data_IF_208549649890
#
_entry.id   IF_208549649890
#
_cell.length_a   1.000
_cell.length_b   1.000
_cell.length_c   1.000
_cell.angle_alpha   90.00
_cell.angle_beta   90.00
_cell.angle_gamma   90.00
#
_symmetry.space_group_name_H-M   'P 1'
#
loop_
_entity.id
_entity.type
_entity.pdbx_description
1 polymer ?
#
# COMPACT_ATOMS: atom_id res chain seq x y z
N UNK A 1 9.41 19.81 25.86
CA UNK A 1 9.87 18.88 24.78
C UNK A 1 9.84 17.49 25.41
N UNK A 2 9.82 17.08 26.76
CA UNK A 2 10.05 15.49 27.29
C UNK A 2 8.84 15.14 27.36
N UNK A 3 7.48 16.03 27.00
CA UNK A 3 6.04 15.22 27.21
C UNK A 3 5.90 14.74 25.28
N UNK A 4 6.55 15.57 24.66
CA UNK A 4 6.02 15.36 23.30
C UNK A 4 7.07 13.81 22.58
N UNK A 5 8.06 13.79 23.22
CA UNK A 5 9.22 12.52 23.03
C UNK A 5 8.55 11.34 23.61
N UNK A 6 8.16 11.22 25.02
CA UNK A 6 7.30 10.58 25.90
C UNK A 6 5.84 10.11 25.23
N UNK A 7 5.42 10.80 24.33
CA UNK A 7 4.16 10.40 23.62
C UNK A 7 4.21 10.06 22.35
N UNK A 8 5.50 10.35 21.49
CA UNK A 8 5.98 9.97 20.19
C UNK A 8 6.43 8.52 20.64
N UNK A 9 7.18 7.85 21.78
CA UNK A 9 7.63 6.74 22.12
C UNK A 9 7.15 5.91 22.21
N UNK A 10 5.30 6.20 23.08
CA UNK A 10 4.39 5.01 22.65
C UNK A 10 3.24 5.16 21.98
N UNK A 11 3.88 6.00 21.13
CA UNK A 11 2.36 5.71 19.54
C UNK A 11 3.80 4.90 18.71
N UNK A 12 4.93 5.10 18.82
CA UNK A 12 5.98 4.02 18.20
C UNK A 12 5.80 2.94 18.53
N UNK A 13 5.73 2.41 19.67
CA UNK A 13 5.45 0.82 20.33
C UNK A 13 4.34 0.67 20.01
N UNK A 14 2.74 1.14 20.18
CA UNK A 14 2.01 0.91 19.66
C UNK A 14 1.89 0.59 17.89
N UNK A 15 2.47 1.03 17.26
CA UNK A 15 2.57 1.11 15.80
C UNK A 15 3.21 -0.38 15.33
N UNK A 16 4.13 -0.62 16.30
CA UNK A 16 5.09 -1.59 16.21
C UNK A 16 4.53 -2.70 16.18
N UNK A 17 4.16 -2.84 17.57
CA UNK A 17 3.10 -3.95 18.13
C UNK A 17 1.91 -4.37 17.07
N UNK A 18 1.39 -3.81 16.82
CA UNK A 18 -0.15 -3.97 16.13
C UNK A 18 0.59 -4.15 14.33
N UNK A 19 1.40 -3.20 13.66
CA UNK A 19 1.41 -3.21 12.54
C UNK A 19 2.63 -4.91 11.98
N UNK A 20 3.62 -4.82 12.86
CA UNK A 20 4.25 -5.76 12.58
C UNK A 20 3.61 -7.42 13.08
N UNK A 21 2.28 -7.60 13.48
CA UNK A 21 1.48 -8.87 13.32
C UNK A 21 1.66 -9.56 12.65
N UNK A 22 1.95 -10.96 12.65
CA UNK A 22 1.56 -12.21 11.24
C UNK A 22 -0.26 -12.15 10.68
N UNK A 23 -1.23 -11.68 11.68
CA UNK A 23 -2.11 -11.66 11.10
C UNK A 23 -2.55 -10.03 10.23
N UNK A 24 -1.39 -9.12 10.27
CA UNK A 24 -1.57 -7.57 9.22
C UNK A 24 -1.08 -7.81 8.13
N UNK A 25 0.38 -8.80 8.42
CA UNK A 25 1.27 -9.51 7.36
C UNK A 25 0.14 -10.40 6.10
N UNK A 26 -0.55 -11.44 7.06
CA UNK A 26 -1.63 -12.38 5.98
C UNK A 26 -2.25 -11.01 5.52
N UNK A 27 -2.90 -10.50 5.91
CA UNK A 27 -4.24 -9.65 5.40
C UNK A 27 -3.64 -8.68 4.22
N UNK A 28 -2.82 -8.01 4.54
CA UNK A 28 -1.98 -7.27 3.41
C UNK A 28 -1.71 -8.29 2.61
N UNK A 29 -0.92 -9.62 2.28
CA UNK A 29 -0.91 -10.64 1.10
C UNK A 29 -2.49 -10.59 0.20
N UNK A 30 -3.76 -11.19 1.22
CA UNK A 30 -4.45 -11.48 0.52
C UNK A 30 -4.58 -10.06 0.03
N UNK A 31 -5.09 -9.16 0.40
CA UNK A 31 -5.66 -8.07 -0.22
C UNK A 31 -4.74 -7.49 -1.54
N UNK A 32 -3.58 -7.66 -1.44
CA UNK A 32 -2.45 -6.83 -2.13
C UNK A 32 -2.95 -7.89 -3.84
N UNK A 33 -2.87 -9.23 -3.76
CA UNK A 33 -2.77 -10.13 -4.35
C UNK A 33 -4.14 -10.66 -5.23
N UNK A 34 -4.88 -10.01 -4.32
CA UNK A 34 -6.51 -10.00 -4.99
C UNK A 34 -6.22 -8.56 -5.96
N UNK A 35 -5.98 -7.49 -5.87
CA UNK A 35 -6.13 -6.36 -6.28
C UNK A 35 -5.05 -6.06 -7.56
N UNK A 36 -4.09 -6.98 -7.22
CA UNK A 36 -3.08 -7.59 -8.45
C UNK A 36 -3.61 -8.25 -9.64
N UNK A 37 -4.78 -9.22 -9.25
CA UNK A 37 -5.33 -10.05 -9.92
C UNK A 37 -6.25 -9.25 -10.47
N UNK A 38 -6.81 -8.27 -9.91
CA UNK A 38 -8.08 -7.94 -10.49
C UNK A 38 -7.38 -6.70 -11.26
N UNK A 39 -6.08 -6.12 -11.50
CA UNK A 39 -5.79 -5.12 -11.81
C UNK A 39 -5.20 -5.72 -13.29
N UNK A 40 -4.31 -7.03 -13.55
CA UNK A 40 -4.42 -8.48 -14.70
C UNK A 40 -5.83 -8.41 -15.16
N UNK A 41 -6.55 -8.60 -14.76
CA UNK A 41 -8.01 -8.90 -15.28
C UNK A 41 -8.31 -7.25 -16.25
N UNK A 42 -8.28 -6.16 -15.49
CA UNK A 42 -8.66 -4.84 -16.20
C UNK A 42 -7.83 -5.14 -17.26
N UNK A 43 -6.38 -5.11 -17.40
CA UNK A 43 -5.59 -4.56 -18.22
C UNK A 43 -5.37 -6.02 -19.34
N UNK A 44 -6.09 -7.30 -19.51
CA UNK A 44 -5.63 -8.07 -20.11
C UNK A 44 -7.26 -9.24 -20.93
N UNK A 45 -8.25 -8.66 -19.76
CA UNK A 45 -9.77 -9.20 -20.38
C UNK A 45 -10.71 -8.35 -19.97
N UNK A 46 -11.19 -7.29 -19.30
CA UNK A 46 -12.02 -6.22 -19.44
C UNK A 46 -11.30 -5.50 -19.98
N UNK A 47 -10.51 -5.01 -20.39
CA UNK A 47 -10.05 -3.68 -21.22
C UNK A 47 -10.38 -2.28 -20.37
N UNK A 48 -10.42 -2.31 -19.59
CA UNK A 48 -10.56 -1.03 -18.50
C UNK A 48 -10.97 -1.10 -16.76
N UNK A 49 -11.22 -0.40 -16.34
CA UNK A 49 -11.26 -0.06 -15.16
C UNK A 49 -13.04 0.17 -14.92
N UNK A 50 -13.17 -0.28 -13.71
CA UNK A 50 -14.77 -0.41 -12.91
C UNK A 50 -15.57 1.13 -13.63
N UNK A 51 -16.48 1.31 -13.99
CA UNK A 51 -17.66 2.25 -14.08
C UNK A 51 -17.59 3.58 -13.96
N UNK A 52 -17.46 3.22 -12.13
CA UNK A 52 -17.19 4.55 -11.11
C UNK A 52 -16.09 4.96 -11.65
N UNK A 53 -14.65 4.48 -11.33
CA UNK A 53 -13.48 5.26 -12.27
C UNK A 53 -13.56 5.71 -13.67
N UNK A 54 -14.29 4.83 -14.43
CA UNK A 54 -13.99 5.63 -15.90
C UNK A 54 -14.75 6.83 -15.97
N UNK A 55 -16.13 6.62 -15.35
CA UNK A 55 -16.68 7.96 -15.22
C UNK A 55 -15.83 8.96 -14.95
N UNK A 56 -14.79 8.96 -13.97
CA UNK A 56 -14.23 9.93 -13.48
C UNK A 56 -13.09 10.77 -14.46
N UNK A 57 -12.66 9.93 -15.45
CA UNK A 57 -11.37 9.95 -16.12
C UNK A 57 -12.57 10.00 -17.51
N UNK A 58 -11.71 11.37 -18.38
CA UNK A 58 -11.94 11.70 -19.88
C UNK A 58 -11.86 10.77 -20.56
N UNK A 59 -12.73 10.59 -21.11
CA UNK A 59 -13.73 9.58 -22.19
C UNK A 59 -12.56 9.04 -23.41
N UNK A 60 -11.43 9.49 -23.55
CA UNK A 60 -10.51 9.40 -24.45
C UNK A 60 -8.93 8.85 -23.52
N UNK A 61 -8.72 9.00 -22.07
CA UNK A 61 -7.40 9.20 -21.18
C UNK A 61 -7.49 7.67 -21.19
N UNK A 62 -7.33 6.39 -21.77
CA UNK A 62 -6.43 4.75 -21.58
C UNK A 62 -5.72 5.40 -20.44
N UNK A 63 -4.81 6.54 -20.65
CA UNK A 63 -3.39 6.18 -19.99
C UNK A 63 -3.75 6.31 -18.10
N UNK A 64 -4.66 7.07 -17.63
CA UNK A 64 -5.33 6.91 -16.38
C UNK A 64 -5.94 5.66 -15.89
N UNK A 65 -6.44 5.29 -16.42
CA UNK A 65 -6.94 4.31 -16.49
C UNK A 65 -5.67 2.85 -16.39
N UNK A 66 -4.99 2.82 -17.19
CA UNK A 66 -3.57 2.51 -16.96
C UNK A 66 -2.89 2.36 -16.00
N UNK A 67 -2.47 3.58 -15.62
CA UNK A 67 -1.68 4.08 -14.46
C UNK A 67 -2.26 3.58 -13.26
N UNK A 68 -3.44 3.69 -12.90
CA UNK A 68 -4.57 3.20 -11.71
C UNK A 68 -4.36 1.79 -11.86
N UNK A 69 -4.03 0.77 -12.73
CA UNK A 69 -3.51 -0.43 -12.84
C UNK A 69 -2.54 -0.92 -12.65
N UNK A 70 -1.76 -0.26 -13.42
CA UNK A 70 -0.20 -0.19 -12.42
C UNK A 70 -0.03 0.00 -11.30
N UNK A 71 -0.38 0.89 -10.43
CA UNK A 71 -0.25 1.17 -8.93
C UNK A 71 -0.84 -0.03 -8.35
N UNK A 72 -1.83 -0.59 -9.18
CA UNK A 72 -2.53 -2.19 -7.84
C UNK A 72 -1.36 -3.05 -8.30
N UNK A 73 -1.16 -3.10 -9.40
CA UNK A 73 -0.13 -4.41 -9.79
C UNK A 73 1.60 -3.95 -8.81
N UNK A 74 2.04 -2.75 -8.77
CA UNK A 74 3.06 -2.61 -8.04
C UNK A 74 2.87 -3.17 -6.27
N UNK A 75 1.37 -3.08 -6.13
CA UNK A 75 1.26 -3.51 -4.77
C UNK A 75 2.08 -5.02 -4.39
N UNK A 76 2.44 -6.03 -5.59
CA UNK A 76 3.16 -7.32 -5.41
C UNK A 76 4.29 -6.98 -4.76
N UNK A 77 5.24 -5.75 -5.45
CA UNK A 77 6.14 -5.71 -4.62
C UNK A 77 6.66 -5.88 -3.24
N UNK A 78 5.14 -4.75 -2.14
CA UNK A 78 5.16 -5.17 -1.33
C UNK A 78 5.33 -6.48 -0.47
N UNK A 79 4.87 -7.74 -1.37
CA UNK A 79 4.51 -8.94 -0.78
C UNK A 79 5.86 -9.39 -1.19
N UNK A 80 6.72 -9.48 -2.41
CA UNK A 80 8.44 -9.41 -2.33
C UNK A 80 9.33 -8.99 -1.51
N UNK A 81 8.73 -7.66 -1.55
CA UNK A 81 9.78 -7.14 -0.24
C UNK A 81 9.48 -7.82 1.27
N UNK A 82 8.29 -7.89 1.55
CA UNK A 82 8.36 -8.73 2.73
C UNK A 82 8.62 -9.84 3.00
N UNK A 83 8.75 -11.29 2.02
CA UNK A 83 9.35 -12.25 1.50
C UNK A 83 10.80 -11.81 2.19
N UNK A 84 11.31 -11.12 1.07
CA UNK A 84 12.87 -10.55 1.10
C UNK A 84 13.52 -10.46 2.85
N UNK A 85 13.05 -9.38 3.61
CA UNK A 85 12.77 -9.45 4.99
C UNK A 85 12.77 -10.14 5.82
N UNK A 86 11.94 -10.79 5.34
CA UNK A 86 11.66 -12.18 6.51
C UNK A 86 12.29 -13.51 6.38
N UNK A 87 13.23 -13.52 5.23
CA UNK A 87 14.03 -14.40 4.62
C UNK A 87 15.08 -14.97 5.34
N UNK A 88 16.08 -15.98 5.43
CA UNK A 88 17.32 -16.10 6.70
C UNK A 88 18.87 -15.73 6.15
N UNK A 89 18.27 -14.89 4.81
CA UNK A 89 19.68 -14.31 4.24
C UNK A 89 19.71 -12.92 4.67
N UNK A 90 18.51 -12.18 5.18
CA UNK A 90 18.41 -11.14 5.56
C UNK A 90 18.84 -11.00 6.87
N UNK A 91 19.28 -11.97 7.71
CA UNK A 91 19.83 -11.47 9.05
C UNK A 91 21.06 -11.87 8.65
N UNK A 92 21.81 -11.77 7.05
CA UNK A 92 23.00 -12.08 7.07
C UNK A 92 23.90 -11.13 5.98
N UNK A 93 22.75 -10.29 5.70
CA UNK A 93 23.28 -9.70 4.40
C UNK A 93 22.13 -8.43 4.98
N UNK A 94 22.91 -6.65 4.88
CA UNK A 94 22.10 -5.66 5.20
C UNK A 94 21.15 -5.18 3.77
N UNK A 95 21.94 -5.53 2.98
CA UNK A 95 21.65 -5.25 1.22
C UNK A 95 20.09 -6.10 1.41
N UNK A 96 20.30 -7.41 1.31
CA UNK A 96 18.94 -7.89 1.04
C UNK A 96 17.88 -7.10 1.80
N UNK A 97 17.80 -6.94 3.53
CA UNK A 97 17.02 -6.11 4.47
C UNK A 97 16.79 -4.63 3.63
N UNK A 98 17.72 -4.26 2.94
CA UNK A 98 16.81 -2.69 2.70
C UNK A 98 16.67 -2.63 2.18
N UNK A 99 17.17 -3.64 0.69
CA UNK A 99 16.24 -4.24 -0.94
C UNK A 99 14.62 -4.60 -0.30
N UNK A 100 14.36 -5.33 0.43
CA UNK A 100 13.30 -5.50 0.98
C UNK A 100 12.15 -4.67 1.42
N UNK A 101 13.03 -3.85 2.31
CA UNK A 101 12.38 -2.73 3.28
C UNK A 101 12.10 -1.79 1.38
N UNK A 102 12.88 -1.39 0.77
CA UNK A 102 12.36 -0.26 -0.27
C UNK A 102 11.07 -1.11 -1.33
N UNK A 103 11.32 -2.33 -1.29
CA UNK A 103 10.02 -2.74 -2.16
C UNK A 103 8.76 -3.04 -1.49
N UNK A 104 8.98 -3.25 0.04
CA UNK A 104 7.96 -2.99 0.66
C UNK A 104 7.07 -1.73 0.48
N UNK A 105 7.99 -0.59 1.03
CA UNK A 105 7.46 1.26 1.05
C UNK A 105 6.97 1.54 -0.14
N UNK A 106 7.88 0.98 -1.50
CA UNK A 106 6.63 1.24 -2.87
C UNK A 106 5.78 1.05 -3.02
N UNK A 107 5.48 -0.55 -2.60
CA UNK A 107 4.15 -1.27 -3.23
C UNK A 107 3.13 -0.87 -2.45
N UNK A 108 3.49 -0.43 -0.41
CA UNK A 108 2.46 0.07 0.23
C UNK A 108 2.36 1.51 -0.40
N UNK A 109 2.90 2.27 -1.13
CA UNK A 109 2.87 3.59 -1.13
C UNK A 109 1.88 3.60 -2.67
N UNK A 110 2.47 2.61 -3.48
CA UNK A 110 1.27 2.66 -4.61
C UNK A 110 -0.08 1.92 -4.21
N UNK A 111 -0.42 1.18 -3.44
CA UNK A 111 -1.49 0.58 -2.77
C UNK A 111 -2.22 1.85 -2.33
N UNK A 112 -1.81 2.39 -1.22
CA UNK A 112 -2.17 3.28 -0.56
C UNK A 112 -3.01 4.57 -1.73
N UNK A 113 -1.91 4.74 -2.77
CA UNK A 113 -2.34 5.71 -4.15
C UNK A 113 -3.60 5.55 -4.85
N UNK A 114 -3.14 4.04 -5.19
CA UNK A 114 -4.56 3.77 -6.22
C UNK A 114 -5.86 3.35 -5.31
N UNK A 115 -5.94 3.43 -4.01
CA UNK A 115 -7.06 3.09 -3.08
C UNK A 115 -7.46 4.52 -3.38
N UNK A 116 -6.67 5.76 -2.67
CA UNK A 116 -6.72 7.14 -2.42
C UNK A 116 -7.34 7.77 -3.54
N UNK A 117 -7.03 7.19 -4.52
CA UNK A 117 -7.66 7.87 -6.05
C UNK A 117 -9.16 7.06 -6.53
N UNK A 118 -9.86 6.00 -6.48
CA UNK A 118 -10.67 5.60 -6.39
C UNK A 118 -11.31 6.06 -4.97
N UNK A 119 -11.35 6.66 -3.77
CA UNK A 119 -11.75 7.03 -3.51
C UNK A 119 -12.26 8.20 -3.52
N UNK A 120 -11.30 9.34 -4.08
CA UNK A 120 -11.38 10.36 -4.99
C UNK A 120 -12.68 10.72 -5.93
N UNK A 121 -12.44 9.68 -6.91
CA UNK A 121 -13.12 9.47 -8.35
C UNK A 121 -14.25 9.52 -7.44
N UNK A 122 -14.47 8.41 -6.56
CA UNK A 122 -16.08 8.18 -6.59
C UNK A 122 -16.77 9.09 -5.89
N UNK A 123 -15.85 10.31 -5.41
CA UNK A 123 -16.66 11.15 -4.62
C UNK A 123 -16.84 12.45 -5.75
N UNK A 124 -16.02 12.75 -6.65
CA UNK A 124 -16.12 13.28 -7.60
C UNK A 124 -17.33 13.26 -8.53
N UNK A 125 -17.70 12.36 -8.61
CA UNK A 125 -18.90 11.94 -9.22
C UNK A 125 -20.25 11.85 -8.62
N UNK A 126 -20.67 12.39 -7.75
CA UNK A 126 -21.79 12.52 -6.66
C UNK A 126 -22.60 11.92 -6.92
N UNK A 127 -22.39 10.21 -7.39
CA UNK A 127 -23.58 9.49 -7.27
C UNK A 127 -23.44 9.30 -5.86
N UNK A 128 -23.77 9.47 -5.14
CA UNK A 128 -24.73 9.14 -3.21
C UNK A 128 -25.81 8.24 -3.83
N UNK A 129 -25.07 7.08 -3.02
CA UNK A 129 -26.00 5.75 -3.15
C UNK A 129 -25.53 4.42 -3.99
N UNK A 130 -24.97 4.07 -4.55
CA UNK A 130 -24.30 2.98 -5.45
C UNK A 130 -22.99 2.31 -5.03
N UNK A 131 -22.43 3.62 -5.15
CA UNK A 131 -20.63 3.74 -4.85
C UNK A 131 -20.16 3.99 -3.50
N UNK A 132 -21.04 4.71 -2.27
CA UNK A 132 -20.41 4.99 -1.31
C UNK A 132 -19.79 4.03 -0.87
N UNK A 133 -20.36 2.85 -0.64
CA UNK A 133 -20.43 1.35 0.09
C UNK A 133 -18.71 0.86 -0.27
N UNK A 134 -18.89 0.97 -1.99
CA UNK A 134 -17.14 0.74 -1.96
C UNK A 134 -15.72 1.83 -1.56
N UNK A 135 -16.67 2.85 -1.53
CA UNK A 135 -15.56 4.29 -1.56
C UNK A 135 -14.93 4.21 -0.07
N UNK A 136 -15.90 3.36 0.83
CA UNK A 136 -15.49 3.71 2.50
C UNK A 136 -14.53 2.15 2.45
N UNK A 137 -15.20 0.93 1.47
CA UNK A 137 -13.99 0.24 1.91
C UNK A 137 -13.02 0.61 1.59
N UNK A 138 -12.59 1.16 0.15
CA UNK A 138 -11.28 1.22 -0.35
C UNK A 138 -10.60 2.58 0.51
N UNK A 139 -11.59 3.58 1.36
CA UNK A 139 -11.01 4.57 2.40
C UNK A 139 -10.15 4.00 3.20
N UNK A 140 -10.84 2.64 4.13
CA UNK A 140 -10.24 2.20 5.17
C UNK A 140 -9.31 1.51 4.82
N UNK A 141 -8.86 0.72 3.17
CA UNK A 141 -7.60 0.19 2.61
C UNK A 141 -6.58 1.05 2.51
N UNK A 142 -7.06 2.34 2.01
CA UNK A 142 -6.41 3.55 1.70
C UNK A 142 -5.20 3.61 3.41
N UNK A 143 -6.25 3.89 4.11
CA UNK A 143 -5.63 4.34 6.09
C UNK A 143 -4.71 2.98 5.88
N UNK A 144 -5.33 1.90 5.89
CA UNK A 144 -4.25 0.95 6.33
C UNK A 144 -2.61 0.32 5.32
N UNK A 145 -2.93 0.82 4.09
CA UNK A 145 -1.76 0.89 3.32
C UNK A 145 -1.07 2.34 3.77
N UNK A 146 -1.60 3.14 4.30
CA UNK A 146 -0.73 4.63 4.55
C UNK A 146 -0.45 4.06 6.23
N UNK A 147 -0.63 3.32 7.04
CA UNK A 147 0.02 3.42 8.04
C UNK A 147 1.13 2.16 7.73
N UNK A 148 0.88 1.46 6.83
CA UNK A 148 1.83 0.19 6.59
C UNK A 148 2.96 1.13 5.64
N UNK A 149 2.98 2.31 4.88
CA UNK A 149 4.02 3.03 4.61
C UNK A 149 4.76 3.60 5.27
N UNK A 150 4.18 4.29 6.44
CA UNK A 150 4.82 4.43 7.57
C UNK A 150 5.80 3.93 8.72
N UNK A 151 5.01 2.57 8.85
CA UNK A 151 5.61 1.58 9.47
C UNK A 151 7.23 1.06 9.02
N UNK A 152 6.80 1.05 7.27
CA UNK A 152 7.93 0.76 6.47
C UNK A 152 9.31 1.85 6.42
N UNK A 153 8.93 3.28 6.25
CA UNK A 153 9.66 4.46 6.56
C UNK A 153 10.29 3.80 8.28
N UNK A 154 9.93 3.73 8.95
CA UNK A 154 10.44 3.35 10.16
C UNK A 154 11.37 2.38 10.07
N UNK A 155 11.48 1.22 9.52
CA UNK A 155 12.49 0.43 9.18
C UNK A 155 13.19 0.47 8.23
N UNK A 156 13.38 1.46 7.80
CA UNK A 156 14.44 1.92 6.78
C UNK A 156 15.32 3.21 7.47
N UNK A 157 14.32 3.89 8.10
CA UNK A 157 15.59 4.48 8.97
C UNK A 157 16.07 4.17 9.88
N UNK A 158 16.02 2.95 10.98
CA UNK A 158 16.70 1.92 11.68
C UNK A 158 17.78 1.23 10.96
N UNK A 159 16.87 0.44 9.38
CA UNK A 159 18.20 -0.27 9.21
C UNK A 159 19.43 0.62 8.69
N UNK A 160 19.11 2.37 8.67
CA UNK A 160 20.01 3.24 7.69
C UNK A 160 21.03 3.24 9.01
N UNK A 161 20.69 3.45 10.08
CA UNK A 161 21.13 4.29 11.63
C UNK A 161 22.47 2.37 11.78
N UNK A 162 21.77 1.49 11.74
CA UNK A 162 22.74 0.26 11.97
C UNK A 162 23.56 -0.01 11.32
N UNK A 163 23.72 0.51 9.83
CA UNK A 163 24.95 0.80 9.51
C UNK A 163 25.90 1.30 9.29
N UNK A 164 25.28 2.52 9.87
CA UNK A 164 26.27 3.82 9.96
C UNK A 164 26.94 3.92 11.17
N UNK A 165 26.47 3.29 12.63
CA UNK A 165 27.23 3.04 13.59
C UNK A 165 27.78 1.72 13.65
#
# INVERSE_FOLDING_TARGET
MVLIRKFASKVDRFLAHHLDSEAVTLFQVIVYLHMAGAALYGLFVAGGIPPGLSASVPRDDNAVETAWLILLLLGVLAVIGRGLVASRYAGNRASIYTCGAWLQFTGDLSMAWGFAWYVLASWGNSYWGKESIAAFGFAAYAWCAFFLVIRDIRRIMQAERAVRG
#
